data_IF_665905257513
#
_entry.id   IF_665905257513
#
_cell.length_a   1.000
_cell.length_b   1.000
_cell.length_c   1.000
_cell.angle_alpha   90.00
_cell.angle_beta   90.00
_cell.angle_gamma   90.00
#
_symmetry.space_group_name_H-M   'P 1'
#
loop_
_entity.id
_entity.type
_entity.pdbx_description
1 polymer ?
#
# COMPACT_ATOMS: atom_id res chain seq x y z
N UNK A 1 -14.08 3.26 -12.21
CA UNK A 1 -12.57 3.50 -11.81
C UNK A 1 -11.84 3.19 -13.12
N UNK A 2 -12.06 2.55 -14.01
CA UNK A 2 -11.65 2.77 -15.21
C UNK A 2 -11.42 3.86 -16.06
N UNK A 3 -12.80 4.55 -15.90
CA UNK A 3 -13.06 6.33 -16.51
C UNK A 3 -12.10 7.19 -15.81
N UNK A 4 -11.80 6.98 -14.59
CA UNK A 4 -11.06 7.61 -13.41
C UNK A 4 -9.42 7.72 -13.51
N UNK A 5 -9.10 6.49 -13.56
CA UNK A 5 -8.09 6.18 -14.58
C UNK A 5 -7.73 6.94 -15.70
N UNK A 6 -8.31 6.48 -16.96
CA UNK A 6 -8.56 7.37 -17.85
C UNK A 6 -8.62 8.86 -18.27
N UNK A 7 -9.06 9.41 -17.25
CA UNK A 7 -9.32 10.54 -16.99
C UNK A 7 -7.97 11.77 -16.70
N UNK A 8 -7.46 10.62 -15.33
CA UNK A 8 -5.99 10.97 -14.59
C UNK A 8 -5.05 10.70 -15.41
N UNK A 9 -4.83 9.85 -16.66
CA UNK A 9 -3.87 9.48 -17.45
C UNK A 9 -4.16 10.81 -18.44
N UNK A 10 -5.27 11.46 -18.55
CA UNK A 10 -5.43 12.51 -19.80
C UNK A 10 -4.73 13.69 -19.48
N UNK A 11 -4.92 14.28 -17.62
CA UNK A 11 -4.66 14.90 -17.06
C UNK A 11 -3.01 14.99 -16.75
N UNK A 12 -2.63 14.20 -16.91
CA UNK A 12 -0.95 13.71 -16.37
C UNK A 12 -1.08 13.47 -15.32
N UNK A 13 -2.20 13.20 -14.51
CA UNK A 13 -1.94 12.51 -12.56
C UNK A 13 -2.00 11.20 -12.82
N UNK A 14 -1.52 10.71 -11.74
CA UNK A 14 -1.31 9.00 -11.72
C UNK A 14 -2.64 8.78 -9.94
N UNK A 15 -3.26 8.06 -10.71
CA UNK A 15 -3.99 7.70 -9.36
C UNK A 15 -3.88 6.45 -8.61
N UNK A 16 -3.80 6.31 -7.55
CA UNK A 16 -3.62 5.15 -6.56
C UNK A 16 -5.10 4.47 -6.36
N UNK A 17 -5.28 3.34 -7.10
CA UNK A 17 -6.30 2.48 -6.89
C UNK A 17 -6.27 0.99 -5.58
N UNK A 18 -6.78 2.01 -4.47
CA UNK A 18 -7.17 0.61 -3.06
C UNK A 18 -7.97 -0.12 -3.10
N UNK A 19 -7.55 -1.26 -2.65
CA UNK A 19 -8.25 -2.59 -2.77
C UNK A 19 -8.27 -3.23 -1.19
N UNK A 20 -9.16 -3.39 -1.29
CA UNK A 20 -8.77 -4.25 0.51
C UNK A 20 -9.02 -6.03 0.31
N UNK A 21 -9.44 -6.36 -0.64
CA UNK A 21 -9.10 -7.81 -0.88
C UNK A 21 -8.55 -8.55 -2.28
N UNK A 22 -8.73 -9.30 -2.55
CA UNK A 22 -8.16 -10.23 -3.77
C UNK A 22 -8.99 -9.86 -5.17
N UNK A 23 -10.19 -9.84 -4.83
CA UNK A 23 -11.45 -9.45 -5.67
C UNK A 23 -11.09 -7.73 -5.96
N UNK A 24 -11.06 -7.07 -5.21
CA UNK A 24 -10.88 -5.30 -5.69
C UNK A 24 -9.30 -5.39 -6.35
N UNK A 25 -8.21 -6.46 -6.04
CA UNK A 25 -7.28 -5.92 -6.55
C UNK A 25 -7.31 -6.37 -8.08
N UNK A 26 -8.09 -7.67 -8.43
CA UNK A 26 -8.58 -8.11 -9.64
C UNK A 26 -9.23 -7.20 -10.78
N UNK A 27 -10.20 -6.58 -9.94
CA UNK A 27 -10.77 -5.65 -10.90
C UNK A 27 -9.94 -4.44 -11.18
N UNK A 28 -8.84 -4.03 -10.05
CA UNK A 28 -7.83 -3.09 -10.33
C UNK A 28 -6.99 -3.15 -11.20
N UNK A 29 -6.62 -4.28 -11.78
CA UNK A 29 -5.65 -4.71 -12.66
C UNK A 29 -6.55 -4.78 -14.20
N UNK A 30 -7.70 -5.02 -13.92
CA UNK A 30 -8.90 -4.81 -14.92
C UNK A 30 -9.00 -3.80 -15.51
N UNK A 31 -9.03 -2.81 -14.59
CA UNK A 31 -9.52 -1.46 -15.14
C UNK A 31 -8.20 -0.90 -15.74
N UNK A 32 -7.28 -1.20 -15.32
CA UNK A 32 -5.80 -0.77 -16.24
C UNK A 32 -5.00 0.18 -15.17
N UNK A 33 -5.24 -0.23 -13.70
CA UNK A 33 -4.45 0.19 -12.95
C UNK A 33 -3.06 0.11 -12.65
N UNK A 34 -2.56 1.23 -12.59
CA UNK A 34 -1.06 1.10 -12.75
C UNK A 34 -0.05 1.64 -11.14
N UNK A 35 -1.37 2.13 -10.46
CA UNK A 35 -0.15 2.02 -8.99
C UNK A 35 -1.96 1.61 -8.20
N UNK A 36 -1.48 0.51 -7.24
CA UNK A 36 -2.62 -0.45 -6.39
C UNK A 36 -2.09 -0.39 -5.13
N UNK A 37 -2.98 0.28 -4.05
CA UNK A 37 -2.69 0.40 -2.41
C UNK A 37 -3.48 -0.78 -1.78
N UNK A 38 -3.02 -1.49 -1.26
CA UNK A 38 -3.46 -2.81 -0.21
C UNK A 38 -4.02 -2.29 0.91
N UNK A 39 -4.61 -2.04 1.51
CA UNK A 39 -4.63 -1.93 2.80
C UNK A 39 -5.01 -3.05 3.94
N UNK A 40 -3.76 -3.10 4.99
CA UNK A 40 -3.37 -3.92 5.74
C UNK A 40 -4.62 -3.94 6.83
N UNK A 41 -5.18 -3.18 7.02
CA UNK A 41 -6.59 -3.29 8.17
C UNK A 41 -8.02 -4.01 7.84
N UNK A 42 -7.94 -4.64 8.48
CA UNK A 42 -9.43 -5.42 8.37
C UNK A 42 -10.76 -4.20 8.14
N UNK A 43 -11.69 -4.20 7.27
CA UNK A 43 -12.36 -3.28 7.91
C UNK A 43 -13.25 -4.18 8.20
N UNK A 44 -13.64 -4.71 8.75
CA UNK A 44 -14.64 -6.04 9.65
C UNK A 44 -14.20 -5.64 10.69
N UNK A 45 -13.31 -6.03 11.28
CA UNK A 45 -12.72 -6.20 12.60
C UNK A 45 -12.00 -5.42 13.17
N UNK A 46 -11.22 -4.40 12.11
CA UNK A 46 -10.19 -3.38 12.46
C UNK A 46 -9.22 -3.74 12.83
N UNK A 47 -8.53 -5.18 12.57
CA UNK A 47 -7.25 -6.06 13.01
C UNK A 47 -6.59 -5.34 11.56
N UNK A 48 -5.12 -5.30 11.66
CA UNK A 48 -4.53 -4.95 11.27
C UNK A 48 -2.87 -6.24 10.78
N UNK A 49 -2.96 -6.71 9.90
CA UNK A 49 -1.48 -7.32 9.55
C UNK A 49 -0.51 -6.76 8.15
N UNK A 50 0.38 -6.58 8.41
CA UNK A 50 1.27 -6.24 7.07
C UNK A 50 1.91 -7.24 5.98
N UNK A 51 1.41 -8.35 6.64
CA UNK A 51 1.82 -9.83 6.08
C UNK A 51 0.22 -9.74 5.12
N UNK A 52 -0.88 -8.77 4.97
CA UNK A 52 -1.56 -8.75 3.89
C UNK A 52 -1.12 -8.64 2.62
N UNK A 53 0.14 -7.57 2.39
CA UNK A 53 0.53 -7.34 1.18
C UNK A 53 1.91 -8.35 0.54
N UNK A 54 2.36 -9.25 1.43
CA UNK A 54 3.10 -10.37 0.88
C UNK A 54 1.48 -10.86 0.14
N UNK A 55 0.74 -11.54 0.75
CA UNK A 55 -0.57 -12.58 0.19
C UNK A 55 -1.25 -11.85 -1.06
N UNK A 56 -0.92 -9.93 -1.37
CA UNK A 56 -1.89 -9.70 -2.58
C UNK A 56 -0.94 -9.62 -3.41
N UNK A 57 0.74 -9.51 -2.84
CA UNK A 57 1.72 -8.84 -4.11
C UNK A 57 1.67 -10.07 -5.05
N UNK A 58 1.89 -11.29 -4.64
CA UNK A 58 2.05 -12.06 -6.06
C UNK A 58 0.69 -12.04 -7.19
N UNK A 59 -0.30 -11.68 -6.87
CA UNK A 59 -1.67 -11.31 -7.69
C UNK A 59 -0.94 -9.75 -8.52
N UNK A 60 -0.30 -9.11 -8.30
CA UNK A 60 0.01 -7.84 -8.75
C UNK A 60 1.54 -8.11 -9.73
N UNK A 61 1.16 -7.51 -11.02
CA UNK A 61 2.62 -7.75 -11.81
C UNK A 61 3.72 -6.78 -11.50
N UNK A 62 4.84 -7.05 -11.85
CA UNK A 62 5.95 -6.51 -11.52
C UNK A 62 6.31 -5.03 -12.47
N UNK A 63 5.29 -4.64 -13.33
CA UNK A 63 5.53 -3.65 -13.93
C UNK A 63 4.03 -2.53 -13.35
N UNK A 64 3.70 -3.25 -12.35
CA UNK A 64 2.61 -1.84 -11.30
C UNK A 64 3.11 -2.23 -10.40
N UNK A 65 3.02 -0.28 -9.78
CA UNK A 65 3.03 -0.54 -8.95
C UNK A 65 2.51 -0.21 -7.52
N UNK A 66 3.30 -1.30 -6.33
CA UNK A 66 2.67 -1.48 -5.33
C UNK A 66 2.85 -0.90 -3.71
N UNK A 67 1.52 -0.27 -3.36
CA UNK A 67 1.76 0.62 -2.64
C UNK A 67 1.33 -0.42 -1.20
N UNK A 68 1.94 -0.62 0.44
CA UNK A 68 1.20 -1.35 1.29
C UNK A 68 0.57 0.12 2.12
N UNK A 69 -0.61 -0.11 2.72
CA UNK A 69 -1.15 0.62 3.66
C UNK A 69 -1.88 -0.05 4.87
N UNK A 70 -1.44 1.13 5.48
CA UNK A 70 -1.79 0.82 7.42
C UNK A 70 -0.83 -0.17 8.26
N UNK A 71 -0.88 -0.26 9.51
CA UNK A 71 -0.18 -1.09 9.87
C UNK A 71 1.18 -1.33 10.26
N UNK A 72 1.98 -0.47 9.35
CA UNK A 72 3.09 -0.10 9.65
C UNK A 72 3.53 0.62 10.46
N UNK A 73 4.42 0.05 12.07
CA UNK A 73 4.70 0.20 13.00
C UNK A 73 5.99 0.83 13.54
N UNK A 74 6.77 -0.98 12.93
CA UNK A 74 8.45 -1.17 13.40
C UNK A 74 9.09 -1.24 12.19
N UNK A 75 10.54 -0.95 12.21
CA UNK A 75 11.28 -1.47 11.10
C UNK A 75 11.21 -3.01 11.05
N UNK A 76 10.28 -3.92 11.67
CA UNK A 76 10.29 -4.98 11.36
C UNK A 76 9.51 -5.63 9.99
N UNK A 77 8.38 -4.69 10.26
CA UNK A 77 7.43 -4.31 9.07
C UNK A 77 7.86 -4.02 8.06
N UNK A 78 8.54 -3.09 7.98
CA UNK A 78 9.32 -2.39 6.56
C UNK A 78 10.43 -3.52 6.19
N UNK A 79 10.95 -4.36 6.80
CA UNK A 79 11.56 -5.66 6.10
C UNK A 79 10.57 -6.58 5.81
N UNK A 80 9.36 -6.75 6.40
CA UNK A 80 8.50 -7.82 5.52
C UNK A 80 8.24 -7.40 3.94
N UNK A 81 8.30 -5.55 4.30
CA UNK A 81 7.23 -4.79 2.96
C UNK A 81 8.95 -5.20 1.65
N UNK A 82 10.04 -4.92 2.35
CA UNK A 82 10.89 -5.02 1.43
C UNK A 82 11.68 -6.46 0.89
N UNK A 83 11.35 -7.33 1.81
CA UNK A 83 11.40 -8.72 1.29
C UNK A 83 9.97 -9.16 -0.07
N UNK A 84 8.94 -8.49 0.11
CA UNK A 84 8.12 -9.31 -0.51
C UNK A 84 7.84 -7.86 -1.90
N UNK A 85 8.59 -7.26 -2.46
CA UNK A 85 8.85 -5.99 -3.30
C UNK A 85 7.81 -5.36 -3.20
N UNK A 86 7.75 -4.63 -2.23
CA UNK A 86 6.56 -3.46 -1.77
C UNK A 86 7.46 -2.19 -2.32
N UNK A 87 6.55 -1.32 -3.57
CA UNK A 87 7.52 -0.56 -4.25
C UNK A 87 7.18 0.91 -2.90
N UNK A 88 6.44 1.32 -2.38
CA UNK A 88 5.90 2.43 -1.52
C UNK A 88 4.97 1.70 -0.60
N UNK A 89 5.23 2.60 0.75
CA UNK A 89 4.43 2.63 2.06
C UNK A 89 3.62 3.68 2.19
N UNK A 90 2.38 4.00 2.55
CA UNK A 90 1.61 4.94 3.20
C UNK A 90 1.21 4.89 4.92
N UNK A 91 2.25 5.99 5.43
CA UNK A 91 1.97 5.74 7.25
C UNK A 91 1.26 7.23 6.96
N UNK A 92 0.46 7.62 8.30
CA UNK A 92 -0.02 8.50 8.48
C UNK A 92 -0.42 7.74 10.62
N UNK A 93 -1.19 6.90 10.36
CA UNK A 93 -1.32 7.27 12.17
C UNK A 93 0.02 6.62 12.91
N UNK A 94 1.26 6.01 12.67
CA UNK A 94 2.02 6.23 13.01
C UNK A 94 3.02 7.25 13.82
N UNK A 95 3.21 7.82 12.34
CA UNK A 95 4.03 9.63 12.68
C UNK A 95 2.87 10.62 12.99
N UNK A 96 1.16 10.40 12.79
CA UNK A 96 0.67 11.63 13.82
C UNK A 96 0.17 11.23 15.16
N UNK A 97 0.99 9.79 15.96
CA UNK A 97 1.03 9.15 17.33
C UNK A 97 2.51 9.89 17.51
N UNK A 98 3.67 10.16 16.72
CA UNK A 98 4.92 9.80 17.64
C UNK A 98 4.79 11.41 17.44
N UNK A 99 5.74 11.70 18.56
CA UNK A 99 6.20 12.66 19.42
C UNK A 99 7.65 13.15 18.71
N UNK A 100 8.30 12.87 17.91
CA UNK A 100 9.07 13.17 17.26
C UNK A 100 9.11 12.48 15.58
N UNK A 101 8.86 12.79 14.71
CA UNK A 101 8.70 12.36 13.29
C UNK A 101 9.74 12.00 12.52
N UNK A 102 11.12 12.73 12.80
CA UNK A 102 12.13 12.64 12.00
C UNK A 102 12.43 11.52 13.09
N UNK A 103 12.54 11.14 14.23
CA UNK A 103 13.06 9.81 15.14
C UNK A 103 12.00 8.99 14.29
N UNK A 104 11.13 8.87 14.61
CA UNK A 104 9.98 7.65 13.71
C UNK A 104 10.46 7.45 12.74
N UNK A 105 10.37 8.12 11.58
CA UNK A 105 11.40 7.92 10.37
C UNK A 105 12.62 6.73 10.18
N UNK A 106 13.64 7.51 11.29
CA UNK A 106 14.67 7.29 11.54
C UNK A 106 14.82 5.29 11.85
N UNK A 107 13.99 5.42 12.48
CA UNK A 107 13.24 4.10 13.48
C UNK A 107 12.63 2.54 12.40
N UNK A 108 11.74 3.43 11.73
CA UNK A 108 11.20 2.64 10.79
C UNK A 108 12.32 1.99 9.37
N UNK A 109 13.31 3.52 9.18
CA UNK A 109 14.02 2.50 8.13
C UNK A 109 15.38 1.83 8.56
N UNK A 110 15.62 2.33 9.09
CA UNK A 110 16.88 1.86 10.17
C UNK A 110 17.24 0.58 11.41
N UNK A 111 16.25 0.68 12.19
CA UNK A 111 15.77 -0.17 13.53
C UNK A 111 16.35 0.88 14.33
#
# INVERSE_FOLDING_TARGET
IKEYISICDTLGLSALVEAHNEDEVNSALSAGARIIGVNNRNLKDFSVDVNNSTRYRDLIPQNVLFVSESGIKTHSDIKVLQNNKTDAVLIGETFMKSENKKKMLEELLYG
#
